data_IF_520800015308
#
_entry.id   IF_520800015308
#
_cell.length_a   1.000
_cell.length_b   1.000
_cell.length_c   1.000
_cell.angle_alpha   90.00
_cell.angle_beta   90.00
_cell.angle_gamma   90.00
#
_symmetry.space_group_name_H-M   'P 1'
#
loop_
_entity.id
_entity.type
_entity.pdbx_description
1 polymer ?
#
# COMPACT_ATOMS: atom_id res chain seq x y z
N UNK A 1 9.74 -24.43 10.99
CA UNK A 1 9.61 -23.42 10.20
C UNK A 1 8.33 -23.71 9.04
N UNK A 2 8.11 -24.44 8.50
CA UNK A 2 7.08 -24.21 7.52
C UNK A 2 5.66 -23.06 7.99
N UNK A 3 5.48 -22.96 8.84
CA UNK A 3 3.99 -21.87 9.82
C UNK A 3 4.28 -20.52 9.20
N UNK A 4 5.81 -20.31 9.11
CA UNK A 4 6.38 -18.72 8.90
C UNK A 4 6.37 -18.60 8.12
N UNK A 5 6.91 -19.66 6.84
CA UNK A 5 6.97 -19.19 5.65
C UNK A 5 5.64 -19.17 4.67
N UNK A 6 4.31 -19.91 5.49
CA UNK A 6 3.14 -19.79 5.21
C UNK A 6 2.44 -18.55 5.39
N UNK A 7 2.55 -17.91 7.04
CA UNK A 7 2.40 -16.79 7.23
C UNK A 7 2.63 -15.67 6.27
N UNK A 8 4.24 -15.40 5.96
CA UNK A 8 4.41 -14.27 4.96
C UNK A 8 4.04 -14.78 3.37
N UNK A 9 3.50 -15.83 3.20
CA UNK A 9 3.38 -16.11 1.59
C UNK A 9 2.08 -15.35 1.90
N UNK A 10 1.07 -15.52 2.71
CA UNK A 10 -0.53 -15.42 3.04
C UNK A 10 -0.40 -13.48 3.09
N UNK A 11 0.58 -13.24 3.59
CA UNK A 11 1.20 -11.57 3.84
C UNK A 11 1.64 -10.88 2.06
N UNK A 12 2.42 -11.59 1.69
CA UNK A 12 2.94 -10.85 0.57
C UNK A 12 1.92 -11.30 -0.76
N UNK A 13 0.51 -12.44 -0.53
CA UNK A 13 -0.32 -12.05 -1.68
C UNK A 13 -1.80 -11.10 -0.70
N UNK A 14 -1.90 -11.21 0.24
CA UNK A 14 -2.90 -10.00 0.60
C UNK A 14 -2.12 -8.50 0.62
N UNK A 15 -1.02 -8.63 0.96
CA UNK A 15 -0.14 -6.93 0.25
C UNK A 15 -0.44 -6.53 -1.29
N UNK A 16 -0.01 -7.72 -1.72
CA UNK A 16 -0.56 -7.30 -4.02
C UNK A 16 -2.11 -7.56 -4.43
N UNK A 17 -2.81 -7.85 -3.30
CA UNK A 17 -4.57 -8.24 -3.72
C UNK A 17 -4.49 -6.43 -2.44
N UNK A 18 -4.28 -6.04 -1.90
CA UNK A 18 -4.55 -4.46 -0.98
C UNK A 18 -4.00 -3.51 -2.24
N UNK A 19 -2.69 -3.89 -3.20
CA UNK A 19 -2.19 -2.37 -4.39
C UNK A 19 -2.97 -2.75 -5.18
N UNK A 20 -3.86 -3.94 -5.86
CA UNK A 20 -4.75 -3.79 -7.15
C UNK A 20 -5.97 -3.47 -6.47
N UNK A 21 -6.71 -3.61 -5.06
CA UNK A 21 -7.97 -2.78 -4.70
C UNK A 21 -7.86 -1.19 -4.94
N UNK A 22 -6.59 -1.22 -4.42
CA UNK A 22 -6.55 0.37 -4.45
C UNK A 22 -6.14 1.25 -5.61
N UNK A 23 -5.12 0.48 -6.50
CA UNK A 23 -4.70 1.19 -7.74
C UNK A 23 -6.43 0.92 -8.71
N UNK A 24 -7.34 -0.17 -8.39
CA UNK A 24 -8.35 -0.24 -9.30
C UNK A 24 -9.28 0.72 -9.07
N UNK A 25 -9.77 1.04 -7.40
CA UNK A 25 -10.19 2.15 -6.93
C UNK A 25 -9.92 3.50 -7.75
N UNK A 26 -8.81 3.63 -7.76
CA UNK A 26 -8.04 4.78 -8.36
C UNK A 26 -8.06 5.21 -9.43
N UNK A 27 -8.22 4.26 -10.54
CA UNK A 27 -8.38 4.12 -11.86
C UNK A 27 -9.95 4.29 -12.32
N UNK A 28 -10.86 3.48 -11.30
CA UNK A 28 -11.82 3.90 -11.57
C UNK A 28 -12.77 5.30 -11.27
N UNK A 29 -11.82 5.96 -10.29
CA UNK A 29 -12.33 6.98 -9.69
C UNK A 29 -11.87 8.02 -10.71
N UNK A 30 -10.66 8.28 -11.13
CA UNK A 30 -10.30 8.89 -12.65
C UNK A 30 -11.21 9.29 -13.74
N UNK A 31 -11.29 8.05 -13.95
CA UNK A 31 -12.48 7.22 -15.14
C UNK A 31 -13.98 8.16 -14.96
N UNK A 32 -14.43 7.88 -13.61
CA UNK A 32 -16.17 8.72 -13.35
C UNK A 32 -15.39 10.34 -13.02
N UNK A 33 -14.56 10.96 -12.82
CA UNK A 33 -13.92 12.28 -12.54
C UNK A 33 -13.19 12.68 -13.22
N UNK A 34 -13.22 12.56 -14.89
CA UNK A 34 -12.04 13.21 -15.30
C UNK A 34 -11.14 14.67 -15.09
N UNK A 35 -10.18 14.64 -14.94
CA UNK A 35 -9.89 15.97 -13.95
C UNK A 35 -10.05 16.89 -14.82
N UNK A 36 -11.06 18.53 -14.77
CA UNK A 36 -11.40 19.76 -15.30
C UNK A 36 -9.88 20.21 -15.13
N UNK A 37 -9.32 20.88 -16.27
CA UNK A 37 -8.21 21.56 -16.19
C UNK A 37 -8.57 22.87 -15.18
N UNK A 38 -8.11 22.53 -13.65
CA UNK A 38 -8.16 23.94 -12.99
C UNK A 38 -7.04 24.74 -12.91
N UNK A 39 -6.98 25.80 -12.76
CA UNK A 39 -5.76 26.29 -12.35
C UNK A 39 -5.47 26.27 -10.74
N UNK A 40 -4.18 25.10 -10.10
CA UNK A 40 -3.99 25.03 -8.77
C UNK A 40 -4.45 23.83 -8.48
N UNK A 41 -5.02 22.22 -9.32
CA UNK A 41 -5.03 21.04 -8.35
C UNK A 41 -3.58 20.37 -8.63
N UNK A 42 -2.82 20.75 -8.85
CA UNK A 42 -1.53 20.07 -8.94
C UNK A 42 -1.21 19.66 -7.21
N UNK A 43 -1.27 21.00 -6.89
CA UNK A 43 -0.85 20.39 -5.30
C UNK A 43 -1.99 19.44 -4.52
N UNK A 44 -3.51 19.02 -4.84
CA UNK A 44 -4.35 18.51 -4.53
C UNK A 44 -3.89 17.19 -5.45
N UNK A 45 -3.53 16.84 -6.36
CA UNK A 45 -2.79 15.75 -7.11
C UNK A 45 -1.64 14.99 -6.58
N UNK A 46 -1.03 16.13 -6.00
CA UNK A 46 0.50 16.19 -5.15
C UNK A 46 0.45 15.67 -4.08
N UNK A 47 -0.67 16.02 -3.22
CA UNK A 47 -0.58 15.54 -1.61
C UNK A 47 -1.65 14.17 -1.70
N UNK A 48 -2.45 14.04 -2.45
CA UNK A 48 -3.49 12.72 -2.74
C UNK A 48 -2.28 11.64 -2.91
N UNK A 49 -1.33 11.52 -4.04
CA UNK A 49 -0.98 10.85 -4.71
C UNK A 49 0.17 10.02 -3.65
N UNK A 50 0.93 11.38 -2.53
CA UNK A 50 1.52 11.02 -1.59
C UNK A 50 1.09 10.43 -0.47
N UNK A 51 -0.07 10.17 -0.20
CA UNK A 51 -1.37 9.79 0.47
C UNK A 51 -1.23 8.32 0.45
N UNK A 52 -1.69 8.52 -0.70
CA UNK A 52 -2.10 6.61 -1.48
C UNK A 52 -0.34 5.48 -1.71
N UNK A 53 0.61 6.71 -2.17
CA UNK A 53 1.91 6.20 -1.58
C UNK A 53 2.19 5.43 -0.37
N UNK A 54 2.26 6.38 0.80
CA UNK A 54 1.98 6.05 2.19
C UNK A 54 1.36 4.85 2.65
N UNK A 55 -0.19 4.71 2.09
CA UNK A 55 -1.08 3.83 2.24
C UNK A 55 -0.48 2.34 1.92
N UNK A 56 0.30 2.42 0.39
CA UNK A 56 0.62 1.49 0.40
C UNK A 56 1.81 0.63 0.67
N UNK A 57 2.80 1.46 1.39
CA UNK A 57 4.15 1.32 1.63
C UNK A 57 3.99 0.83 3.71
N UNK A 58 2.87 1.20 3.89
CA UNK A 58 2.53 1.30 5.11
C UNK A 58 2.36 0.10 5.91
N UNK A 59 1.70 -0.80 5.05
CA UNK A 59 1.74 -2.26 5.13
C UNK A 59 2.90 -3.30 5.82
N UNK A 60 4.09 -2.72 4.43
CA UNK A 60 5.22 -3.64 4.21
C UNK A 60 6.28 -2.82 5.55
N UNK A 61 5.70 -1.90 6.07
CA UNK A 61 7.01 -1.18 7.03
C UNK A 61 6.29 -1.67 8.26
N UNK A 62 5.21 -2.12 8.39
CA UNK A 62 4.65 -2.56 9.84
C UNK A 62 4.80 -4.18 10.11
N UNK A 63 5.07 -5.13 8.73
CA UNK A 63 4.91 -5.95 9.28
C UNK A 63 7.05 -6.03 8.89
N UNK A 64 7.80 -5.78 7.97
CA UNK A 64 9.29 -5.59 8.58
C UNK A 64 9.79 -5.21 9.91
N UNK A 65 8.81 -3.99 10.88
CA UNK A 65 8.95 -3.57 12.04
C UNK A 65 8.42 -5.11 12.71
N UNK A 66 7.52 -5.90 12.46
CA UNK A 66 7.04 -6.53 13.37
C UNK A 66 7.91 -8.18 13.25
N UNK A 67 8.26 -8.68 12.24
CA UNK A 67 9.54 -9.38 11.40
C UNK A 67 10.88 -9.05 12.46
N UNK A 68 11.25 -7.96 11.91
CA UNK A 68 12.77 -7.95 12.61
C UNK A 68 12.76 -7.77 14.30
N UNK A 69 11.43 -7.58 14.64
CA UNK A 69 10.95 -7.84 16.59
C UNK A 69 10.58 -9.39 16.57
N UNK A 70 10.70 -10.38 16.28
CA UNK A 70 10.33 -11.75 15.87
C UNK A 70 12.03 -12.41 15.60
N UNK A 71 12.40 -11.77 15.14
CA UNK A 71 13.94 -12.54 14.74
C UNK A 71 14.65 -11.76 16.13
N UNK A 72 14.75 -10.56 16.33
CA UNK A 72 15.80 -10.08 17.37
C UNK A 72 15.15 -11.25 19.01
N UNK A 73 13.89 -11.54 19.01
CA UNK A 73 13.69 -12.56 20.30
C UNK A 73 13.91 -13.98 20.52
N UNK A 74 14.41 -14.28 19.29
CA UNK A 74 14.53 -15.52 19.15
C UNK A 74 16.09 -15.78 19.09
N UNK A 75 16.97 -14.37 19.09
CA UNK A 75 18.12 -14.78 19.24
C UNK A 75 19.07 -14.32 20.71
#
# INVERSE_FOLDING_TARGET
MPRFLVASLIFAAAVLAWIWIVGAIGIWWTLRHPPAPVPGTDTYFMTSSWIYRLAAVLPLILFSAWYWRRISRAA
#
